data_IF_318306929449
#
_entry.id   IF_318306929449
#
_cell.length_a   1.000
_cell.length_b   1.000
_cell.length_c   1.000
_cell.angle_alpha   90.00
_cell.angle_beta   90.00
_cell.angle_gamma   90.00
#
_symmetry.space_group_name_H-M   'P 1'
#
loop_
_entity.id
_entity.type
_entity.pdbx_description
1 polymer ?
#
# COMPACT_ATOMS: atom_id res chain seq x y z
N UNK A 1 23.21 7.21 21.66
CA UNK A 1 24.23 8.01 20.35
C UNK A 1 24.52 6.81 19.25
N UNK A 2 23.59 6.80 18.39
CA UNK A 2 23.21 5.68 17.48
C UNK A 2 25.00 6.61 16.54
N UNK A 3 25.81 5.34 16.28
CA UNK A 3 26.38 5.27 15.52
C UNK A 3 26.26 5.64 14.23
N UNK A 4 26.41 7.01 13.52
CA UNK A 4 25.66 6.92 12.30
C UNK A 4 26.76 6.02 11.25
N UNK A 5 26.41 5.55 10.26
CA UNK A 5 26.80 4.18 8.89
C UNK A 5 28.03 5.01 7.96
N UNK A 6 28.99 4.65 8.22
CA UNK A 6 30.06 5.14 7.19
C UNK A 6 29.61 5.37 5.93
N UNK A 7 29.75 6.35 5.01
CA UNK A 7 28.84 6.57 4.20
C UNK A 7 29.96 5.78 2.78
N UNK A 8 30.83 5.25 3.14
CA UNK A 8 32.01 4.97 2.16
C UNK A 8 31.55 3.22 1.61
N UNK A 9 31.26 2.73 2.78
CA UNK A 9 30.40 1.35 2.64
C UNK A 9 29.14 1.32 1.68
N UNK A 10 28.53 2.10 0.99
CA UNK A 10 27.32 2.70 0.16
C UNK A 10 28.15 3.17 -0.76
N UNK A 11 29.47 3.71 -1.24
CA UNK A 11 29.94 4.36 -2.13
C UNK A 11 30.04 3.48 -3.52
N UNK A 12 29.79 2.22 -3.44
CA UNK A 12 29.29 1.83 -4.66
C UNK A 12 28.11 0.96 -5.50
N UNK A 13 26.82 1.68 -4.48
CA UNK A 13 25.64 1.77 -4.81
C UNK A 13 25.08 2.96 -5.71
N UNK A 14 24.77 2.49 -6.76
CA UNK A 14 24.34 4.03 -7.85
C UNK A 14 22.60 3.69 -7.72
N UNK A 15 21.97 2.69 -7.37
CA UNK A 15 20.47 2.70 -7.44
C UNK A 15 20.34 2.26 -6.24
N UNK A 16 18.86 3.13 -6.21
CA UNK A 16 18.45 2.97 -4.75
C UNK A 16 17.12 2.60 -5.02
N UNK A 17 15.93 2.02 -4.09
CA UNK A 17 14.72 1.85 -4.15
C UNK A 17 14.07 2.42 -3.16
N UNK A 18 13.29 3.03 -2.84
CA UNK A 18 12.17 3.10 -1.74
C UNK A 18 11.24 2.76 -1.61
N UNK A 19 10.66 1.66 -0.79
CA UNK A 19 9.41 1.66 -0.34
C UNK A 19 8.30 3.15 0.02
N UNK A 20 7.27 2.84 -0.56
CA UNK A 20 6.57 4.30 -0.45
C UNK A 20 5.17 4.18 0.98
N UNK A 21 4.95 3.46 0.40
CA UNK A 21 4.03 3.36 2.37
C UNK A 21 4.46 2.81 3.61
N UNK A 22 3.90 4.04 4.63
CA UNK A 22 4.96 4.36 5.79
C UNK A 22 5.70 4.52 6.04
N UNK A 23 6.80 4.57 4.79
CA UNK A 23 8.47 4.42 4.59
C UNK A 23 8.57 5.99 4.66
N UNK A 24 8.29 6.31 3.12
CA UNK A 24 8.38 8.26 2.46
C UNK A 24 7.45 8.95 3.29
N UNK A 25 6.33 8.51 4.06
CA UNK A 25 5.74 9.51 4.81
C UNK A 25 5.20 8.22 6.46
N UNK A 26 4.93 9.45 7.13
CA UNK A 26 4.87 8.05 8.86
C UNK A 26 3.99 7.44 9.10
N UNK A 27 3.78 6.28 9.30
CA UNK A 27 2.94 5.27 9.70
C UNK A 27 1.76 6.15 10.41
N UNK A 28 1.65 7.36 11.21
CA UNK A 28 0.71 8.10 11.77
C UNK A 28 -0.16 8.25 11.00
N UNK A 29 0.09 8.88 9.52
CA UNK A 29 -0.49 9.18 8.98
C UNK A 29 -1.55 8.39 8.40
N UNK A 30 -1.41 6.55 8.39
CA UNK A 30 -2.49 5.83 8.56
C UNK A 30 -3.56 5.93 7.35
N UNK A 31 -3.26 5.77 5.94
CA UNK A 31 -3.84 6.37 5.01
C UNK A 31 -4.22 4.97 4.79
N UNK A 32 -3.40 3.97 4.63
CA UNK A 32 -4.16 2.36 4.49
C UNK A 32 -5.39 1.97 5.06
N UNK A 33 -5.70 2.32 6.27
CA UNK A 33 -6.89 2.15 7.02
C UNK A 33 -8.04 2.40 5.89
N UNK A 34 -7.95 4.05 5.28
CA UNK A 34 -9.25 4.12 4.32
C UNK A 34 -8.75 2.89 3.02
N UNK A 35 -8.10 2.87 2.80
CA UNK A 35 -8.15 1.18 1.31
C UNK A 35 -8.19 0.38 2.10
N UNK A 36 -7.75 -0.54 3.40
CA UNK A 36 -8.13 -1.48 4.06
C UNK A 36 -9.88 -1.47 4.00
N UNK A 37 -10.67 -0.67 4.24
CA UNK A 37 -12.05 -0.46 4.68
C UNK A 37 -12.58 -0.17 2.54
N UNK A 38 -12.30 0.10 2.01
CA UNK A 38 -12.19 0.09 0.16
C UNK A 38 -11.87 -1.36 -0.56
N UNK A 39 -11.46 -1.76 0.17
CA UNK A 39 -10.60 -2.98 -0.67
C UNK A 39 -11.60 -4.05 0.32
N UNK A 40 -12.06 -4.37 1.25
CA UNK A 40 -13.24 -4.80 1.66
C UNK A 40 -14.79 -4.46 0.99
N UNK A 41 -14.96 -3.63 0.75
CA UNK A 41 -15.96 -3.05 -0.31
C UNK A 41 -16.00 -3.54 -1.61
N UNK A 42 -14.72 -3.26 -2.22
CA UNK A 42 -15.09 -3.92 -3.55
C UNK A 42 -14.73 -5.00 -3.61
N UNK A 43 -14.43 -6.28 -2.74
CA UNK A 43 -14.40 -7.65 -2.99
C UNK A 43 -15.77 -7.66 -2.61
N UNK A 44 -17.10 -7.09 -1.39
CA UNK A 44 -18.04 -7.48 -0.99
C UNK A 44 -19.07 -6.74 -2.79
N UNK A 45 -19.07 -5.93 -3.09
CA UNK A 45 -19.41 -5.80 -4.48
C UNK A 45 -18.88 -6.30 -5.57
N UNK A 46 -18.12 -6.98 -5.70
CA UNK A 46 -17.60 -7.39 -6.89
C UNK A 46 -18.36 -9.01 -6.56
N UNK A 47 -18.43 -9.69 -5.04
CA UNK A 47 -19.09 -11.01 -5.13
C UNK A 47 -20.17 -11.19 -4.81
N UNK A 48 -20.60 -9.89 -4.55
CA UNK A 48 -22.16 -10.14 -3.57
C UNK A 48 -21.90 -10.52 -2.06
N UNK A 49 -21.32 -10.70 -1.60
CA UNK A 49 -20.60 -11.07 -0.49
C UNK A 49 -20.95 -9.93 1.25
N UNK A 50 -21.66 -9.95 1.77
CA UNK A 50 -21.61 -9.93 3.08
C UNK A 50 -20.21 -9.18 3.61
N UNK A 51 -20.44 -7.55 3.89
CA UNK A 51 -18.83 -7.15 4.76
C UNK A 51 -17.85 -8.41 5.23
N UNK A 52 -18.58 -8.72 6.53
CA UNK A 52 -17.77 -9.99 7.06
C UNK A 52 -16.84 -11.00 6.61
N UNK A 53 -18.14 -11.47 5.42
CA UNK A 53 -17.45 -12.52 4.29
C UNK A 53 -16.16 -12.26 3.47
N UNK A 54 -16.45 -10.84 3.29
CA UNK A 54 -16.27 -10.30 2.27
C UNK A 54 -14.32 -9.63 2.71
N UNK A 55 -14.48 -9.68 4.02
CA UNK A 55 -13.52 -9.30 4.76
C UNK A 55 -12.43 -10.02 5.49
N UNK A 56 -13.16 -11.72 5.84
CA UNK A 56 -12.36 -12.79 5.84
C UNK A 56 -11.53 -12.96 4.49
N UNK A 57 -12.11 -12.68 3.41
CA UNK A 57 -11.60 -12.99 2.14
C UNK A 57 -10.88 -12.47 1.52
N UNK A 58 -10.68 -11.44 1.73
CA UNK A 58 -9.70 -10.29 1.15
C UNK A 58 -8.57 -10.62 2.22
N UNK A 59 -8.53 -10.70 3.49
CA UNK A 59 -7.58 -11.44 4.20
C UNK A 59 -6.98 -13.03 4.08
N UNK A 60 -7.87 -13.44 3.41
CA UNK A 60 -7.27 -14.99 2.81
C UNK A 60 -6.34 -14.94 1.38
N UNK A 61 -7.03 -13.99 0.78
CA UNK A 61 -6.67 -13.38 -0.57
C UNK A 61 -4.94 -12.69 -0.28
N UNK A 62 -5.08 -12.12 0.73
CA UNK A 62 -3.75 -11.23 1.36
C UNK A 62 -2.67 -12.52 1.51
N UNK A 63 -2.54 -13.42 2.59
CA UNK A 63 -2.32 -14.79 3.26
C UNK A 63 -1.72 -15.55 2.46
N UNK A 64 -2.85 -15.86 0.96
CA UNK A 64 -2.33 -16.71 0.14
C UNK A 64 -1.69 -16.45 -1.18
N UNK A 65 -1.80 -15.23 -1.75
CA UNK A 65 -1.08 -14.84 -2.51
C UNK A 65 -0.42 -13.10 -2.43
N UNK A 66 -0.20 -13.26 -1.28
CA UNK A 66 0.79 -12.17 -0.66
C UNK A 66 0.30 -10.90 -1.11
N UNK A 67 -0.75 -10.15 -1.78
CA UNK A 67 -1.60 -9.53 -1.94
C UNK A 67 -3.51 -9.46 -2.29
N UNK A 68 -4.30 -9.08 -1.62
CA UNK A 68 -5.48 -9.23 -2.38
C UNK A 68 -5.50 -8.92 -3.86
N UNK A 69 -5.24 -7.90 -4.42
CA UNK A 69 -4.94 -7.70 -5.91
C UNK A 69 -4.59 -8.79 -6.48
N UNK A 70 -3.58 -9.85 -6.27
CA UNK A 70 -2.96 -10.86 -6.94
C UNK A 70 -4.44 -12.12 -6.49
N UNK A 71 -4.48 -11.89 -5.72
CA UNK A 71 -5.85 -12.70 -5.46
C UNK A 71 -6.97 -12.50 -6.23
N UNK A 72 -7.40 -11.59 -6.74
CA UNK A 72 -8.44 -11.45 -7.22
C UNK A 72 -8.14 -11.34 -8.81
N UNK A 73 -6.95 -11.39 -9.19
CA UNK A 73 -6.23 -11.33 -10.42
C UNK A 73 -6.57 -13.03 -11.08
N UNK A 74 -5.91 -13.60 -10.07
CA UNK A 74 -5.75 -15.08 -10.58
C UNK A 74 -7.18 -16.05 -10.01
N UNK A 75 -8.18 -16.09 -8.97
CA UNK A 75 -9.38 -16.26 -9.08
C UNK A 75 -10.55 -15.88 -9.59
N UNK A 76 -10.18 -14.54 -9.68
CA UNK A 76 -11.43 -13.60 -10.24
C UNK A 76 -11.39 -12.91 -11.64
N UNK A 77 -10.39 -12.58 -12.18
CA UNK A 77 -9.58 -12.07 -13.58
C UNK A 77 -10.14 -10.57 -13.91
N UNK A 78 -10.57 -9.96 -12.83
CA UNK A 78 -10.38 -8.49 -12.20
C UNK A 78 -9.26 -7.92 -12.87
N UNK A 79 -9.94 -6.58 -13.62
CA UNK A 79 -9.09 -6.05 -14.19
C UNK A 79 -7.97 -4.96 -12.77
N UNK A 80 -6.80 -4.69 -12.75
CA UNK A 80 -6.04 -4.46 -11.62
C UNK A 80 -6.21 -3.02 -11.85
N UNK A 81 -6.19 -2.21 -12.80
CA UNK A 81 -6.74 -0.41 -12.91
C UNK A 81 -7.30 -0.37 -12.32
N UNK A 82 -8.91 -0.42 -12.65
CA UNK A 82 -10.12 -0.60 -12.20
C UNK A 82 -10.17 -0.40 -10.42
N UNK A 83 -9.36 -1.96 -10.09
CA UNK A 83 -9.26 -1.98 -8.72
C UNK A 83 -8.50 -0.86 -7.98
N UNK A 84 -7.55 -0.69 -8.44
CA UNK A 84 -6.22 0.28 -7.68
C UNK A 84 -6.91 1.67 -7.60
N UNK A 85 -7.35 2.05 -9.02
CA UNK A 85 -8.11 3.28 -8.55
C UNK A 85 -9.10 3.28 -7.51
N UNK A 86 -10.04 2.24 -7.77
CA UNK A 86 -11.22 2.70 -6.04
C UNK A 86 -10.69 2.64 -5.09
N UNK A 87 -9.67 1.42 -4.94
CA UNK A 87 -9.19 1.15 -3.65
C UNK A 87 -8.05 2.66 -3.03
N UNK A 88 -7.50 3.42 -3.95
CA UNK A 88 -6.87 4.56 -3.33
C UNK A 88 -7.53 6.14 -3.74
N UNK A 89 -8.80 5.58 -4.13
CA UNK A 89 -9.58 7.15 -4.24
C UNK A 89 -9.64 7.11 -2.55
N UNK A 90 -8.51 7.59 -1.78
CA UNK A 90 -8.69 8.07 -0.43
C UNK A 90 -8.56 9.41 0.09
N UNK A 91 -8.68 10.00 1.20
CA UNK A 91 -8.88 11.50 1.37
C UNK A 91 -7.20 11.84 1.78
N UNK A 92 -6.45 12.24 1.21
CA UNK A 92 -5.23 12.92 1.18
C UNK A 92 -4.85 14.06 2.04
N UNK A 93 -5.94 14.64 2.47
CA UNK A 93 -6.03 16.64 3.07
C UNK A 93 -5.29 16.27 4.22
N UNK A 94 -5.09 15.25 4.95
CA UNK A 94 -4.01 15.18 6.21
C UNK A 94 -2.54 15.05 5.95
N UNK A 95 -2.58 14.52 4.65
CA UNK A 95 -1.03 14.15 4.69
C UNK A 95 -0.34 15.64 3.85
N UNK A 96 0.86 15.94 5.06
CA UNK A 96 1.93 17.26 4.57
C UNK A 96 2.63 16.93 4.25
N UNK A 97 3.37 17.53 3.41
CA UNK A 97 4.18 18.42 2.58
C UNK A 97 5.51 17.32 3.67
N UNK A 98 6.48 16.68 2.80
CA UNK A 98 8.08 17.00 3.26
C UNK A 98 8.87 17.28 2.38
N UNK A 99 9.21 18.97 2.25
CA UNK A 99 10.20 19.32 1.64
C UNK A 99 11.43 18.83 1.49
N UNK A 100 11.56 18.07 3.09
CA UNK A 100 13.20 17.99 3.35
C UNK A 100 13.63 16.55 2.81
N UNK A 101 12.38 15.96 2.54
CA UNK A 101 12.55 14.10 2.42
C UNK A 101 12.81 14.34 0.54
N UNK A 102 11.79 15.29 0.10
CA UNK A 102 11.83 15.32 -1.37
C UNK A 102 13.23 16.20 -1.85
N UNK A 103 13.91 16.39 -0.96
CA UNK A 103 15.11 16.87 -1.35
C UNK A 103 16.11 16.10 -1.46
N UNK A 104 16.06 15.16 -0.32
CA UNK A 104 16.95 14.21 0.52
C UNK A 104 17.12 13.12 -0.71
N UNK A 105 15.45 12.63 -1.62
CA UNK A 105 15.83 11.80 -2.30
C UNK A 105 15.83 11.74 -3.77
N UNK A 106 16.21 13.03 -3.94
CA UNK A 106 15.98 13.53 -5.39
C UNK A 106 17.69 12.93 -6.50
#
# INVERSE_FOLDING_TARGET
>A
MTTLPDPARFAHVTDWVFDLDNTLYPHHSNLFSQIDVKMTAYVGELLTLPRDDARKLQKELYREYGTTLNGLMARHGIDPDDFLEKVHDIDYSWLVPDPVLGTAIR
#
